data_IF_514366624274
#
_entry.id   IF_514366624274
#
_cell.length_a   1.000
_cell.length_b   1.000
_cell.length_c   1.000
_cell.angle_alpha   90.00
_cell.angle_beta   90.00
_cell.angle_gamma   90.00
#
_symmetry.space_group_name_H-M   'P 1'
#
loop_
_entity.id
_entity.type
_entity.pdbx_description
1 polymer ?
#
# COMPACT_ATOMS: atom_id res chain seq x y z
N UNK A 1 6.12 26.30 -7.32
CA UNK A 1 5.63 25.03 -8.58
C UNK A 1 4.36 24.14 -7.99
N UNK A 2 3.62 23.78 -8.35
CA UNK A 2 2.35 23.17 -7.99
C UNK A 2 2.50 21.54 -7.89
N UNK A 3 3.28 21.02 -9.23
CA UNK A 3 3.29 19.65 -9.29
C UNK A 3 4.59 19.65 -9.49
N UNK A 4 5.02 18.53 -9.50
CA UNK A 4 6.31 18.17 -10.22
C UNK A 4 6.80 16.77 -10.86
N UNK A 5 7.03 16.15 -11.85
CA UNK A 5 7.00 14.63 -12.23
C UNK A 5 8.08 14.41 -12.62
N UNK A 6 9.21 13.57 -12.09
CA UNK A 6 10.67 13.04 -12.90
C UNK A 6 9.97 11.59 -12.86
N UNK A 7 10.71 11.50 -14.05
CA UNK A 7 10.32 9.99 -14.69
C UNK A 7 12.19 9.54 -15.20
N UNK A 8 12.41 8.73 -14.46
CA UNK A 8 14.24 8.22 -15.37
C UNK A 8 13.75 7.04 -16.05
N UNK A 9 14.55 7.09 -17.13
CA UNK A 9 14.58 5.65 -18.44
C UNK A 9 15.83 5.10 -18.12
N UNK A 10 16.71 5.60 -17.94
CA UNK A 10 18.42 5.31 -18.21
C UNK A 10 18.76 6.02 -16.44
N UNK A 11 20.19 5.47 -16.16
CA UNK A 11 20.58 5.97 -15.49
C UNK A 11 21.20 7.16 -15.40
N UNK A 12 20.85 7.61 -14.25
CA UNK A 12 21.14 9.44 -13.80
C UNK A 12 21.73 9.38 -12.48
N UNK A 13 23.02 10.04 -12.71
CA UNK A 13 23.83 9.96 -11.43
C UNK A 13 22.72 10.72 -10.21
N UNK A 14 23.30 10.09 -9.18
CA UNK A 14 22.30 10.52 -7.88
C UNK A 14 22.17 12.14 -7.50
N UNK A 15 23.52 12.32 -7.58
CA UNK A 15 23.86 14.07 -7.41
C UNK A 15 22.49 14.73 -7.95
N UNK A 16 22.86 14.63 -9.46
CA UNK A 16 21.68 15.21 -10.31
C UNK A 16 20.46 14.79 -10.00
N UNK A 17 19.70 14.00 -8.96
CA UNK A 17 18.28 13.70 -8.79
C UNK A 17 18.34 14.38 -7.88
N UNK A 18 19.30 14.11 -6.47
CA UNK A 18 19.40 15.13 -5.43
C UNK A 18 19.34 16.45 -6.04
N UNK A 19 20.41 17.24 -6.69
CA UNK A 19 19.26 18.61 -6.83
C UNK A 19 18.37 19.04 -7.47
N UNK A 20 17.60 18.67 -8.20
CA UNK A 20 16.85 18.66 -8.80
C UNK A 20 15.36 18.67 -7.96
N UNK A 21 15.59 17.91 -7.32
CA UNK A 21 14.39 17.32 -6.32
C UNK A 21 14.63 18.86 -5.17
N UNK A 22 15.96 18.92 -4.18
CA UNK A 22 16.19 20.03 -3.64
C UNK A 22 15.52 21.29 -4.15
N UNK A 23 15.95 21.80 -5.35
CA UNK A 23 15.23 22.42 -6.00
C UNK A 23 13.52 22.82 -5.70
N UNK A 24 13.15 21.54 -6.13
CA UNK A 24 11.67 21.38 -6.46
C UNK A 24 11.19 21.71 -4.94
N UNK A 25 11.79 21.20 -3.53
CA UNK A 25 11.69 21.61 -2.30
C UNK A 25 11.62 23.01 -2.11
N UNK A 26 12.67 23.58 -2.47
CA UNK A 26 12.14 24.63 -1.84
C UNK A 26 11.60 25.90 -2.46
N UNK A 27 10.66 25.40 -3.61
CA UNK A 27 9.64 26.03 -4.49
C UNK A 27 8.47 25.91 -3.69
N UNK A 28 8.41 24.73 -2.65
CA UNK A 28 6.98 24.69 -2.42
C UNK A 28 6.02 23.87 -3.03
N UNK A 29 6.63 22.85 -3.50
CA UNK A 29 5.76 21.51 -4.29
C UNK A 29 4.36 20.92 -3.21
N UNK A 30 3.51 20.66 -4.07
CA UNK A 30 2.36 19.64 -3.51
C UNK A 30 2.07 18.55 -3.77
N UNK A 31 2.00 18.52 -5.17
CA UNK A 31 2.40 16.93 -5.86
C UNK A 31 3.72 16.66 -6.20
N UNK A 32 4.47 15.53 -5.77
CA UNK A 32 5.25 14.79 -6.51
C UNK A 32 5.56 13.26 -6.54
N UNK A 33 5.81 13.43 -8.21
CA UNK A 33 5.82 12.28 -8.77
C UNK A 33 7.13 11.40 -9.19
N UNK A 34 8.27 10.63 -8.64
CA UNK A 34 9.47 10.56 -8.68
C UNK A 34 9.14 8.68 -9.55
N UNK A 35 8.76 8.52 -10.39
CA UNK A 35 9.15 7.34 -11.04
C UNK A 35 10.71 6.89 -11.43
N UNK A 36 11.31 6.35 -10.61
CA UNK A 36 12.61 5.27 -10.99
C UNK A 36 12.73 3.98 -11.05
N UNK A 37 12.43 4.29 -12.42
CA UNK A 37 11.93 2.33 -13.66
C UNK A 37 13.85 2.47 -13.55
N UNK A 38 14.82 2.47 -12.56
CA UNK A 38 16.19 2.06 -13.06
C UNK A 38 16.19 0.78 -12.85
N UNK A 39 17.30 0.05 -13.44
CA UNK A 39 17.47 -1.68 -13.11
C UNK A 39 18.69 -1.50 -11.62
N UNK A 40 19.67 -0.50 -11.55
CA UNK A 40 20.23 0.04 -10.72
C UNK A 40 20.06 -0.26 -9.18
N UNK A 41 20.72 -0.62 -8.51
CA UNK A 41 20.49 -0.47 -7.03
C UNK A 41 19.79 0.76 -6.14
N UNK A 42 18.96 1.20 -5.43
CA UNK A 42 19.01 2.08 -4.19
C UNK A 42 19.19 3.58 -5.16
N UNK A 43 17.94 4.13 -5.29
CA UNK A 43 18.20 6.03 -5.31
C UNK A 43 18.03 5.89 -3.53
N UNK A 44 19.06 7.04 -3.59
CA UNK A 44 19.03 7.62 -2.59
C UNK A 44 18.58 9.05 -2.60
N UNK A 45 17.13 9.49 -2.35
CA UNK A 45 16.54 10.33 -2.10
C UNK A 45 16.48 11.23 -1.16
N UNK A 46 16.54 12.43 -1.24
CA UNK A 46 16.77 13.44 -0.23
C UNK A 46 15.96 13.00 0.76
N UNK A 47 16.12 13.19 2.23
CA UNK A 47 15.04 12.76 3.10
C UNK A 47 14.59 13.55 3.19
N UNK A 48 14.81 15.32 2.98
CA UNK A 48 13.31 16.56 2.98
C UNK A 48 12.23 16.51 2.40
N UNK A 49 12.27 15.12 1.35
CA UNK A 49 11.22 14.60 0.42
C UNK A 49 10.42 14.08 2.06
N UNK A 50 10.73 13.17 3.00
CA UNK A 50 9.76 12.78 3.75
C UNK A 50 9.66 13.89 5.42
N UNK A 51 10.22 15.05 5.37
CA UNK A 51 10.03 15.87 6.06
C UNK A 51 9.39 16.82 6.04
N UNK A 52 8.89 17.12 4.34
CA UNK A 52 8.12 18.21 3.91
C UNK A 52 6.73 18.45 4.29
N UNK A 53 6.46 19.73 4.73
CA UNK A 53 5.44 20.08 4.97
C UNK A 53 4.50 20.51 3.79
N UNK A 54 4.39 20.79 3.18
CA UNK A 54 3.58 21.34 1.68
C UNK A 54 3.29 19.92 0.88
N UNK A 55 3.66 19.08 0.84
CA UNK A 55 2.96 18.09 -0.32
C UNK A 55 2.20 16.75 0.36
N UNK A 56 1.07 16.87 -0.60
CA UNK A 56 -0.21 16.68 -0.57
C UNK A 56 -0.28 15.49 -1.17
N UNK A 57 0.17 15.16 -2.40
CA UNK A 57 0.60 14.11 -3.21
C UNK A 57 1.46 13.59 -3.51
N UNK A 58 2.19 12.13 -2.97
CA UNK A 58 3.52 11.53 -3.32
C UNK A 58 3.41 10.20 -3.95
N UNK A 59 4.15 10.00 -5.07
CA UNK A 59 3.98 9.28 -5.83
C UNK A 59 5.71 8.74 -5.77
N UNK A 60 6.09 7.58 -5.49
CA UNK A 60 7.16 7.28 -5.89
C UNK A 60 7.40 5.47 -6.20
N UNK A 61 8.22 5.63 -6.79
CA UNK A 61 8.64 4.17 -7.65
C UNK A 61 9.99 3.88 -7.93
N UNK A 62 10.39 2.90 -6.62
CA UNK A 62 11.74 1.91 -6.51
C UNK A 62 12.33 1.86 -5.45
N UNK A 63 13.47 1.07 -4.94
CA UNK A 63 14.14 0.83 -4.01
C UNK A 63 14.45 2.04 -3.43
N UNK A 64 13.67 2.11 -2.18
CA UNK A 64 14.15 3.93 -1.34
C UNK A 64 14.12 3.26 -0.09
N UNK A 65 15.07 3.22 0.79
CA UNK A 65 15.33 3.56 2.25
C UNK A 65 14.41 4.49 2.36
N UNK A 66 13.45 4.72 4.00
CA UNK A 66 12.58 5.21 4.10
C UNK A 66 13.45 5.47 5.60
N UNK A 67 13.23 6.83 5.67
CA UNK A 67 13.66 7.72 6.52
C UNK A 67 12.78 7.12 8.31
N UNK A 68 13.45 6.98 9.00
CA UNK A 68 12.70 6.53 10.26
C UNK A 68 12.43 7.76 10.96
N UNK A 69 12.43 8.97 10.64
CA UNK A 69 11.96 10.60 10.80
C UNK A 69 10.89 11.09 9.78
N UNK A 70 10.95 10.03 9.36
CA UNK A 70 8.97 10.95 8.51
C UNK A 70 8.44 11.44 9.10
N UNK A 71 8.04 12.63 8.41
CA UNK A 71 6.61 13.65 8.73
C UNK A 71 6.25 14.25 7.72
N UNK A 72 5.08 13.74 7.15
CA UNK A 72 4.53 14.24 5.86
C UNK A 72 2.52 14.71 6.04
N UNK A 73 2.69 16.11 7.13
CA UNK A 73 1.67 16.59 7.93
C UNK A 73 0.51 16.55 6.83
N UNK A 74 0.60 17.31 6.05
CA UNK A 74 -0.62 17.66 4.55
C UNK A 74 -0.40 16.47 3.51
N UNK A 75 0.26 15.04 3.95
CA UNK A 75 -0.24 14.63 2.80
C UNK A 75 -1.08 14.01 2.83
N UNK A 76 -2.49 14.09 1.78
CA UNK A 76 -3.50 12.99 1.60
C UNK A 76 -3.82 11.96 0.89
N UNK A 77 -2.32 12.01 -0.15
CA UNK A 77 -2.32 10.85 -1.52
C UNK A 77 -1.14 9.64 -1.50
N UNK A 78 -0.54 8.81 -1.11
CA UNK A 78 0.45 8.19 -1.36
C UNK A 78 0.30 7.25 -2.06
N UNK A 79 1.65 6.95 -2.97
CA UNK A 79 1.53 5.71 -3.89
C UNK A 79 3.20 5.50 -4.01
N UNK A 80 3.05 4.05 -3.70
CA UNK A 80 4.13 3.33 -3.64
C UNK A 80 4.37 2.11 -4.75
N UNK A 81 5.31 2.26 -5.75
CA UNK A 81 5.66 1.14 -6.70
C UNK A 81 7.20 0.59 -6.59
N UNK A 82 6.91 -0.54 -6.44
CA UNK A 82 8.10 -1.56 -6.12
C UNK A 82 8.86 -1.06 -5.43
N UNK A 83 8.83 -0.83 -4.11
CA UNK A 83 9.18 -0.18 -2.82
C UNK A 83 9.53 -1.55 -1.79
N UNK A 84 11.29 -1.71 -1.40
CA UNK A 84 11.27 -2.89 -0.54
C UNK A 84 10.89 -1.74 0.70
N UNK A 85 10.99 -3.10 2.22
CA UNK A 85 10.30 -2.64 3.49
C UNK A 85 10.99 -3.85 4.34
N UNK A 86 12.78 -2.95 5.04
CA UNK A 86 13.18 -4.15 5.54
C UNK A 86 12.49 -4.44 6.71
N UNK A 87 11.47 -3.87 7.14
CA UNK A 87 10.43 -4.39 8.17
C UNK A 87 9.17 -3.76 8.78
N UNK A 88 8.88 -2.73 9.66
CA UNK A 88 7.83 -2.31 9.87
C UNK A 88 7.83 -0.14 9.52
N UNK A 89 8.65 -0.11 8.24
CA UNK A 89 8.45 0.88 7.90
C UNK A 89 7.52 1.64 6.98
N UNK A 90 6.46 0.94 6.49
CA UNK A 90 4.88 1.09 6.22
C UNK A 90 4.18 1.29 7.70
N UNK A 91 4.20 0.82 8.66
CA UNK A 91 3.67 1.13 9.84
C UNK A 91 3.88 2.99 10.26
N UNK A 92 5.24 2.83 9.98
CA UNK A 92 6.30 4.30 10.66
C UNK A 92 5.74 4.88 9.47
N UNK A 93 5.59 5.02 8.18
CA UNK A 93 5.11 5.81 7.52
C UNK A 93 3.43 6.35 7.57
N UNK A 94 2.69 5.31 7.75
CA UNK A 94 1.87 5.37 7.69
C UNK A 94 1.41 6.59 9.28
N UNK A 95 2.24 6.20 9.96
CA UNK A 95 1.76 7.23 11.49
C UNK A 95 2.45 8.19 11.21
N UNK A 96 3.00 8.45 9.83
CA UNK A 96 4.08 9.85 10.00
C UNK A 96 2.64 10.73 9.15
N UNK A 97 1.81 10.13 8.49
CA UNK A 97 1.24 11.16 7.17
C UNK A 97 -0.32 10.95 8.15
N UNK A 98 -0.51 12.08 9.04
CA UNK A 98 -1.97 11.67 9.44
C UNK A 98 -3.16 11.81 9.34
N UNK A 99 -2.78 12.88 7.81
CA UNK A 99 -4.07 13.32 7.08
C UNK A 99 -4.45 12.81 5.79
N UNK A 100 -3.52 11.23 6.26
CA UNK A 100 -3.60 9.92 4.38
C UNK A 100 -5.28 10.02 4.37
N UNK A 101 -5.39 10.21 3.22
CA UNK A 101 -6.76 9.67 2.70
C UNK A 101 -6.81 8.73 1.81
N UNK A 102 -5.80 8.70 1.01
CA UNK A 102 -5.35 7.56 -0.13
C UNK A 102 -4.46 6.70 0.05
N UNK A 103 -3.96 5.34 0.26
CA UNK A 103 -2.47 4.65 0.08
C UNK A 103 -2.92 3.15 -0.82
N UNK A 104 -2.14 3.57 -1.91
CA UNK A 104 -1.77 2.89 -2.87
C UNK A 104 -0.26 2.24 -3.11
N UNK A 105 -0.14 0.64 -2.43
CA UNK A 105 1.01 0.13 -2.62
C UNK A 105 0.87 -1.15 -3.55
N UNK A 106 1.65 -0.87 -5.24
CA UNK A 106 1.95 -1.53 -6.08
C UNK A 106 3.31 -2.46 -6.19
N UNK A 107 2.89 -3.71 -7.00
CA UNK A 107 4.54 -4.63 -7.49
C UNK A 107 5.24 -5.35 -6.54
N UNK A 108 6.28 -6.09 -7.01
CA UNK A 108 6.82 -7.30 -6.12
C UNK A 108 7.04 -5.82 -5.19
N UNK A 109 6.64 -5.95 -3.65
CA UNK A 109 7.22 -4.91 -2.77
C UNK A 109 7.94 -6.48 -1.79
N UNK A 110 9.24 -6.25 -1.67
CA UNK A 110 9.44 -7.27 -0.44
C UNK A 110 9.25 -6.64 0.72
N UNK A 111 8.11 -7.25 1.51
CA UNK A 111 7.89 -6.98 2.86
C UNK A 111 9.06 -7.18 4.13
N UNK A 112 10.07 -7.36 3.43
CA UNK A 112 10.46 -7.89 4.58
C UNK A 112 10.99 -9.36 5.44
N UNK A 113 11.44 -10.39 5.91
CA UNK A 113 11.22 -11.18 6.69
C UNK A 113 9.91 -11.29 7.99
N UNK A 114 9.67 -10.21 8.25
CA UNK A 114 9.49 -9.73 9.52
C UNK A 114 7.61 -9.60 9.01
N UNK A 115 6.91 -11.05 9.00
CA UNK A 115 5.76 -11.48 9.66
C UNK A 115 4.01 -10.61 10.31
N UNK A 116 4.42 -9.78 10.22
CA UNK A 116 3.08 -8.42 10.62
C UNK A 116 3.16 -7.82 9.53
N UNK A 117 1.99 -7.35 8.86
CA UNK A 117 1.60 -6.02 7.88
C UNK A 117 0.81 -5.86 8.76
N UNK A 118 0.85 -4.15 9.00
CA UNK A 118 0.05 -3.68 9.84
C UNK A 118 -0.56 -2.27 8.86
N UNK A 119 -2.24 -2.12 8.28
CA UNK A 119 -2.60 -0.66 8.06
C UNK A 119 -3.59 -0.38 9.07
N UNK A 120 -2.98 0.47 9.84
CA UNK A 120 -3.77 1.24 10.69
C UNK A 120 -3.88 2.82 10.33
N UNK A 121 -4.75 3.54 10.26
CA UNK A 121 -4.67 5.15 9.22
C UNK A 121 -6.59 5.28 9.90
N UNK A 122 -6.99 5.88 10.71
CA UNK A 122 -8.15 6.38 10.99
C UNK A 122 -9.09 7.07 9.53
N UNK A 123 -7.46 8.30 9.16
CA UNK A 123 -8.04 9.09 7.97
C UNK A 123 -8.25 8.39 6.48
N UNK A 124 -7.79 7.12 6.55
CA UNK A 124 -7.78 6.24 5.18
C UNK A 124 -8.89 6.21 4.52
N UNK A 125 -9.49 6.22 3.79
CA UNK A 125 -10.84 6.45 2.59
C UNK A 125 -10.28 4.88 1.64
N UNK A 126 -9.19 5.38 0.86
CA UNK A 126 -9.34 4.49 -0.05
C UNK A 126 -7.47 3.29 0.07
N UNK A 127 -7.96 2.58 -0.02
CA UNK A 127 -6.85 1.73 -0.33
C UNK A 127 -6.71 0.32 -1.19
N UNK A 128 -5.24 0.76 -1.98
CA UNK A 128 -4.80 -0.20 -2.96
C UNK A 128 -3.24 -1.00 -2.50
N UNK A 129 -3.74 -2.51 -2.31
CA UNK A 129 -2.31 -3.28 -1.59
C UNK A 129 -2.36 -4.64 -2.74
N UNK A 130 -1.60 -4.43 -4.02
CA UNK A 130 -0.76 -5.49 -4.79
C UNK A 130 0.31 -6.28 -3.95
N UNK A 131 0.32 -7.29 -3.11
CA UNK A 131 1.39 -7.85 -2.45
C UNK A 131 1.76 -8.95 -2.73
N UNK A 132 2.05 -9.04 -3.89
CA UNK A 132 2.32 -10.84 -4.57
C UNK A 132 4.00 -11.01 -4.17
N UNK A 133 4.20 -11.57 -3.04
CA UNK A 133 5.93 -11.86 -2.51
C UNK A 133 6.36 -12.68 -3.26
N UNK A 134 7.56 -12.20 -3.93
CA UNK A 134 7.87 -13.90 -4.57
C UNK A 134 8.71 -14.76 -4.10
N UNK A 135 9.04 -14.51 -2.69
CA UNK A 135 9.16 -15.94 -1.68
C UNK A 135 8.62 -16.82 -0.72
N UNK A 136 8.70 -17.96 -1.52
CA UNK A 136 8.37 -19.19 -0.96
C UNK A 136 8.96 -19.27 0.65
N UNK A 137 9.06 -17.91 1.04
CA UNK A 137 9.36 -18.22 2.61
C UNK A 137 8.70 -19.18 3.84
N UNK A 138 9.23 -19.73 4.67
CA UNK A 138 7.55 -21.00 5.18
C UNK A 138 7.12 -19.77 6.17
N UNK A 139 7.48 -18.92 6.43
CA UNK A 139 7.25 -18.19 7.47
C UNK A 139 5.53 -17.85 7.62
N UNK A 140 4.79 -17.65 8.56
CA UNK A 140 3.76 -17.57 8.92
C UNK A 140 3.15 -15.96 8.58
N UNK A 141 2.42 -15.46 7.74
CA UNK A 141 2.12 -14.60 7.53
C UNK A 141 0.81 -14.06 8.34
N UNK A 142 0.68 -12.62 8.89
CA UNK A 142 -0.26 -12.17 9.62
C UNK A 142 -0.70 -10.88 8.82
N UNK A 143 -2.36 -10.59 8.81
CA UNK A 143 -2.31 -9.06 8.31
C UNK A 143 -3.16 -8.31 8.97
N UNK A 144 -3.17 -7.32 9.37
CA UNK A 144 -4.26 -6.31 10.01
C UNK A 144 -4.86 -5.28 9.29
N UNK A 145 -5.63 -4.93 9.49
CA UNK A 145 -6.48 -3.81 9.20
C UNK A 145 -7.28 -2.98 9.96
N UNK A 146 -6.84 -2.26 10.26
CA UNK A 146 -7.77 -0.94 11.29
C UNK A 146 -7.76 0.17 11.08
N UNK A 147 -9.10 0.47 9.50
CA UNK A 147 -8.95 1.59 9.13
C UNK A 147 -10.84 1.72 9.21
N UNK A 148 -11.07 2.62 10.27
CA UNK A 148 -11.98 2.70 10.52
C UNK A 148 -13.08 3.43 9.07
N UNK A 149 -12.55 4.00 8.57
CA UNK A 149 -13.41 5.39 7.36
C UNK A 149 -12.74 4.70 6.14
N UNK A 150 -12.33 3.67 6.26
CA UNK A 150 -12.65 2.91 4.65
C UNK A 150 -13.18 2.71 3.53
N UNK A 151 -13.56 3.59 2.64
CA UNK A 151 -14.60 3.65 1.89
C UNK A 151 -13.97 2.64 0.67
N UNK A 152 -13.11 2.71 0.55
CA UNK A 152 -13.15 2.01 -0.77
C UNK A 152 -11.65 0.87 -0.93
N UNK A 153 -11.83 -0.77 -0.65
CA UNK A 153 -10.44 -1.94 -0.79
C UNK A 153 -10.25 -2.44 -1.77
N UNK A 154 -9.20 -2.18 -2.34
CA UNK A 154 -8.94 -3.15 -3.47
C UNK A 154 -7.20 -4.02 -2.88
N UNK A 155 -7.71 -5.25 -2.21
CA UNK A 155 -6.48 -6.34 -2.29
C UNK A 155 -6.26 -7.45 -3.33
N UNK A 156 -4.95 -7.44 -3.29
CA UNK A 156 -4.77 -8.31 -3.87
C UNK A 156 -3.46 -9.04 -3.61
N UNK A 157 -3.38 -10.53 -2.85
CA UNK A 157 -2.53 -11.20 -2.36
C UNK A 157 -2.45 -12.77 -2.36
N UNK A 158 -1.42 -13.45 -1.96
CA UNK A 158 -1.57 -14.71 -1.55
C UNK A 158 -2.88 -14.54 0.01
N UNK A 159 -3.91 -15.82 0.18
CA UNK A 159 -4.20 -15.36 1.41
C UNK A 159 -2.97 -15.87 2.66
N UNK A 160 -3.15 -15.32 3.31
CA UNK A 160 -2.15 -15.13 4.90
C UNK A 160 -2.71 -16.10 5.82
N UNK A 161 -1.66 -16.58 6.57
CA UNK A 161 -2.42 -17.32 7.80
C UNK A 161 -3.00 -16.85 8.54
N UNK A 162 -3.18 -15.91 9.09
CA UNK A 162 -4.06 -15.04 9.77
C UNK A 162 -4.33 -14.01 9.45
N UNK A 163 -5.71 -13.25 9.77
CA UNK A 163 -5.97 -11.66 9.46
C UNK A 163 -6.52 -11.60 11.21
N UNK A 164 -5.50 -10.83 12.09
CA UNK A 164 -5.73 -10.74 13.52
C UNK A 164 -6.98 -9.69 13.76
N UNK A 165 -6.78 -8.88 13.10
CA UNK A 165 -7.91 -7.54 13.05
C UNK A 165 -8.21 -7.12 11.65
N UNK A 166 -9.84 -7.07 11.73
CA UNK A 166 -9.96 -6.62 10.13
C UNK A 166 -11.23 -5.86 10.86
N UNK A 167 -11.08 -4.23 10.81
CA UNK A 167 -11.77 -3.49 11.46
C UNK A 167 -11.77 -2.31 9.64
N UNK A 168 -13.03 -2.57 9.25
CA UNK A 168 -13.47 -1.41 7.94
C UNK A 168 -14.70 -0.46 8.66
N UNK A 169 -14.93 0.44 7.70
CA UNK A 169 -15.86 1.23 7.87
C UNK A 169 -17.55 0.19 7.58
N UNK A 170 -18.33 1.10 7.69
CA UNK A 170 -19.54 0.37 7.63
C UNK A 170 -20.01 0.43 5.71
N UNK A 171 -19.65 1.28 5.52
CA UNK A 171 -19.85 1.72 3.98
C UNK A 171 -18.18 1.23 2.86
N UNK A 172 -17.85 0.09 2.22
CA UNK A 172 -16.26 -0.20 1.77
C UNK A 172 -17.18 -1.20 0.51
N UNK A 173 -16.82 -0.44 -0.70
CA UNK A 173 -16.22 -1.10 -1.74
C UNK A 173 -15.17 -1.72 -1.75
N UNK A 174 -15.38 -3.40 -1.57
CA UNK A 174 -14.27 -4.39 -1.80
C UNK A 174 -13.92 -4.80 -3.31
N UNK A 175 -13.11 -5.22 -3.44
CA UNK A 175 -12.34 -5.99 -4.66
C UNK A 175 -11.06 -6.72 -3.85
N UNK A 176 -11.14 -7.94 -3.78
CA UNK A 176 -10.50 -9.00 -3.67
C UNK A 176 -10.10 -9.86 -4.77
N UNK A 177 -8.56 -10.08 -4.55
CA UNK A 177 -7.96 -10.68 -5.73
C UNK A 177 -6.98 -12.00 -4.77
N UNK A 178 -7.35 -12.71 -4.59
CA UNK A 178 -6.98 -14.05 -3.75
C UNK A 178 -6.33 -15.06 -3.85
N UNK A 179 -5.10 -15.65 -3.64
CA UNK A 179 -4.34 -17.21 -4.19
C UNK A 179 -4.55 -17.79 -3.27
N UNK A 180 -3.99 -18.85 -3.56
CA UNK A 180 -3.90 -19.76 -2.50
C UNK A 180 -2.66 -20.81 -3.22
N UNK A 181 -1.88 -20.40 -2.16
CA UNK A 181 -0.16 -20.81 -2.51
C UNK A 181 0.03 -21.55 -1.07
N UNK A 182 -0.77 -22.22 -0.09
CA UNK A 182 -0.56 -22.90 1.08
C UNK A 182 -1.35 -23.39 1.70
N UNK A 183 -1.19 -24.63 2.41
CA UNK A 183 -2.23 -25.86 2.82
C UNK A 183 -2.87 -25.00 3.92
N UNK A 184 -2.47 -24.04 5.26
CA UNK A 184 -2.72 -23.22 6.00
C UNK A 184 -3.48 -21.59 6.11
N UNK A 185 -3.71 -21.67 5.35
CA UNK A 185 -4.48 -19.83 4.74
C UNK A 185 -5.69 -20.27 5.44
N UNK A 186 -5.95 -18.72 6.15
CA UNK A 186 -7.08 -19.03 7.01
C UNK A 186 -7.76 -17.16 6.61
N UNK A 187 -8.83 -17.30 6.05
CA UNK A 187 -8.91 -15.74 5.33
C UNK A 187 -10.71 -15.48 6.00
N UNK A 188 -11.24 -15.86 7.00
CA UNK A 188 -12.28 -15.67 8.14
C UNK A 188 -12.46 -14.63 8.52
N UNK A 189 -11.30 -13.84 8.81
CA UNK A 189 -11.57 -12.96 9.76
C UNK A 189 -11.83 -11.84 8.64
N UNK A 190 -10.80 -11.98 7.56
CA UNK A 190 -11.18 -10.92 6.16
C UNK A 190 -12.58 -10.93 5.50
N UNK A 191 -12.88 -11.86 5.60
CA UNK A 191 -14.05 -12.25 5.01
C UNK A 191 -15.19 -11.82 5.82
N UNK A 192 -15.15 -12.08 7.61
CA UNK A 192 -15.82 -11.16 8.76
C UNK A 192 -15.94 -9.65 8.41
N UNK A 193 -14.69 -9.17 8.70
CA UNK A 193 -14.76 -7.73 8.16
C UNK A 193 -15.15 -6.52 7.30
N UNK A 194 -15.53 -7.71 6.33
CA UNK A 194 -16.17 -7.21 4.96
C UNK A 194 -17.79 -6.99 4.82
N UNK A 195 -18.27 -7.81 6.04
CA UNK A 195 -19.66 -8.33 5.99
C UNK A 195 -20.52 -6.73 5.91
N UNK A 196 -19.86 -5.75 6.13
CA UNK A 196 -20.26 -4.25 5.55
C UNK A 196 -20.05 -3.69 4.30
N UNK A 197 -19.70 -4.54 3.48
CA UNK A 197 -19.34 -3.87 2.36
C UNK A 197 -20.56 -4.04 0.94
N UNK A 198 -20.78 -3.12 0.49
CA UNK A 198 -21.55 -2.64 -1.12
C UNK A 198 -21.60 -3.81 -2.35
N UNK A 199 -20.23 -3.27 -2.20
CA UNK A 199 -20.05 -4.00 -3.76
C UNK A 199 -18.71 -5.01 -3.23
N UNK A 200 -19.27 -5.94 -3.48
CA UNK A 200 -17.90 -6.81 -3.68
C UNK A 200 -17.51 -8.06 -4.76
N UNK A 201 -16.10 -7.66 -5.32
CA UNK A 201 -16.04 -8.70 -6.46
C UNK A 201 -14.70 -9.63 -5.54
N UNK A 202 -14.44 -11.31 -5.94
CA UNK A 202 -13.75 -12.11 -5.59
C UNK A 202 -13.24 -12.41 -7.26
N UNK A 203 -12.31 -12.06 -7.34
CA UNK A 203 -11.13 -12.86 -9.14
C UNK A 203 -10.00 -14.13 -8.10
N UNK A 204 -11.01 -15.44 -8.89
CA UNK A 204 -9.87 -16.12 -8.75
C UNK A 204 -9.19 -16.23 -9.61
N UNK A 205 -7.38 -15.98 -9.50
CA UNK A 205 -6.62 -16.13 -10.35
C UNK A 205 -6.35 -17.57 -11.20
N UNK A 206 -6.70 -18.86 -10.88
CA UNK A 206 -7.10 -19.88 -11.69
C UNK A 206 -8.21 -20.18 -12.46
N UNK A 207 -9.14 -19.78 -11.91
CA UNK A 207 -10.42 -20.38 -12.19
C UNK A 207 -11.13 -18.73 -12.44
N UNK A 208 -11.25 -18.48 -14.24
CA UNK A 208 -11.81 -17.39 -14.98
C UNK A 208 -13.26 -16.94 -14.73
N UNK A 209 -14.03 -16.99 -13.27
CA UNK A 209 -15.06 -16.88 -13.24
C UNK A 209 -14.93 -15.30 -12.60
N UNK A 210 -14.98 -14.43 -13.13
CA UNK A 210 -15.95 -12.64 -12.38
C UNK A 210 -16.98 -12.90 -12.28
N UNK A 211 -17.41 -13.25 -10.51
CA UNK A 211 -18.83 -13.27 -10.24
C UNK A 211 -18.78 -11.78 -9.28
N UNK A 212 -19.50 -11.10 -9.82
CA UNK A 212 -19.76 -9.42 -9.17
C UNK A 212 -20.71 -10.01 -7.73
N UNK A 213 -20.86 -9.96 -6.80
CA UNK A 213 -21.78 -10.39 -5.81
C UNK A 213 -22.39 -9.09 -4.90
N UNK A 214 -23.56 -8.73 -5.44
CA UNK A 214 -23.99 -7.68 -4.65
C UNK A 214 -24.14 -7.97 -2.89
N UNK A 215 -23.12 -8.45 -2.07
CA UNK A 215 -23.53 -8.91 -0.41
C UNK A 215 -24.76 -8.06 -0.23
N UNK A 216 -25.67 -7.78 -0.29
CA UNK A 216 -26.69 -7.85 0.65
C UNK A 216 -26.75 -7.82 2.00
N UNK A 217 -27.59 -7.70 3.28
CA UNK A 217 -26.82 -8.46 4.39
C UNK A 217 -27.45 -10.15 4.05
N UNK A 218 -26.56 -10.48 4.09
CA UNK A 218 -26.07 -11.93 4.51
C UNK A 218 -26.67 -12.69 5.52
N UNK A 219 -27.85 -13.21 5.88
CA UNK A 219 -27.33 -14.38 6.04
C UNK A 219 -27.45 -15.48 5.21
N UNK A 220 -26.31 -15.95 4.87
CA UNK A 220 -25.75 -17.05 3.68
C UNK A 220 -24.54 -17.67 4.25
N UNK A 221 -24.10 -18.88 4.35
CA UNK A 221 -22.84 -19.30 4.83
C UNK A 221 -21.93 -19.48 2.94
N UNK A 222 -20.98 -18.95 3.14
CA UNK A 222 -19.98 -18.92 1.94
C UNK A 222 -18.86 -19.94 2.38
N UNK A 223 -19.37 -20.95 1.02
CA UNK A 223 -18.68 -22.14 1.24
C UNK A 223 -17.36 -21.99 0.16
N UNK A 224 -16.27 -21.85 0.70
CA UNK A 224 -14.75 -22.26 -0.46
C UNK A 224 -14.97 -23.56 -1.01
#
# INVERSE_FOLDING_TARGET
>A
MRKFSLKFRQSVESAHISRWITNVMSRGVLDLDLDTRTREENINLPLEIFTCKTIVRLKIGSLIEIAKDASLPALKSLFLHCVWFSGREVETYISACHVLEELTILGETNWGSEQCRKVSCPTLERLTLHCKSSQGSKVSRRITFDTPNLAYLQYRDYVADEYPIVHFGSFVEAMLTLDSMRSISNPKNLIKGLRNVEIFQVQDPVRVYSSSILVGPFDHEFVF
#
